data_IF_868860309797
#
_entry.id   IF_868860309797
#
_cell.length_a   1.000
_cell.length_b   1.000
_cell.length_c   1.000
_cell.angle_alpha   90.00
_cell.angle_beta   90.00
_cell.angle_gamma   90.00
#
_symmetry.space_group_name_H-M   'P 1'
#
loop_
_entity.id
_entity.type
_entity.pdbx_description
1 polymer ?
#
# COMPACT_ATOMS: atom_id res chain seq x y z
N UNK A 1 0.78 -1.47 34.36
CA UNK A 1 0.89 -0.10 33.37
C UNK A 1 0.42 -0.57 31.83
N UNK A 2 0.42 -1.76 31.31
CA UNK A 2 -0.14 -2.07 30.11
C UNK A 2 -1.63 -2.36 29.86
N UNK A 3 -2.49 -1.85 31.14
CA UNK A 3 -3.96 -2.35 31.38
C UNK A 3 -4.22 -0.77 30.96
N UNK A 4 -3.39 0.29 31.17
CA UNK A 4 -3.88 1.78 31.27
C UNK A 4 -3.65 2.31 29.78
N UNK A 5 -2.67 1.86 28.88
CA UNK A 5 -2.29 1.96 27.44
C UNK A 5 -3.63 1.49 26.54
N UNK A 6 -3.81 0.42 26.82
CA UNK A 6 -5.32 -0.31 26.21
C UNK A 6 -6.48 0.61 26.26
N UNK A 7 -7.12 1.11 27.61
CA UNK A 7 -7.79 1.77 27.67
C UNK A 7 -7.59 3.07 27.40
N UNK A 8 -6.61 3.38 27.49
CA UNK A 8 -6.52 5.12 26.45
C UNK A 8 -6.57 4.80 24.68
N UNK A 9 -5.66 3.87 24.16
CA UNK A 9 -6.21 3.61 22.79
C UNK A 9 -7.65 3.42 22.36
N UNK A 10 -8.60 2.36 22.92
CA UNK A 10 -10.33 2.41 23.14
C UNK A 10 -10.62 3.20 22.98
N UNK A 11 -10.84 4.39 24.29
CA UNK A 11 -11.38 5.49 24.36
C UNK A 11 -10.79 6.33 23.34
N UNK A 12 -9.63 6.80 22.66
CA UNK A 12 -9.20 7.68 21.98
C UNK A 12 -9.61 6.74 20.42
N UNK A 13 -9.92 6.10 20.34
CA UNK A 13 -10.35 5.24 18.68
C UNK A 13 -12.30 5.37 19.09
N UNK A 14 -12.41 5.00 20.34
CA UNK A 14 -14.06 4.75 20.64
C UNK A 14 -14.72 6.48 20.40
N UNK A 15 -14.01 7.47 20.79
CA UNK A 15 -14.27 8.73 21.42
C UNK A 15 -13.85 9.77 19.82
N UNK A 16 -13.55 11.25 20.71
CA UNK A 16 -13.27 12.20 19.57
C UNK A 16 -12.00 11.87 18.29
N UNK A 17 -11.42 10.73 18.40
CA UNK A 17 -10.64 10.46 17.33
C UNK A 17 -10.96 9.29 16.63
N UNK A 18 -12.12 9.14 16.25
CA UNK A 18 -12.39 7.77 15.98
C UNK A 18 -11.89 7.47 14.23
N UNK A 19 -11.65 8.35 13.86
CA UNK A 19 -11.27 8.79 12.21
C UNK A 19 -9.89 8.53 12.27
N UNK A 20 -8.91 8.94 13.32
CA UNK A 20 -7.77 9.36 12.79
C UNK A 20 -6.77 7.73 12.84
N UNK A 21 -6.36 7.68 11.74
CA UNK A 21 -5.80 6.26 11.06
C UNK A 21 -4.22 5.96 11.87
N UNK A 22 -3.93 7.17 12.08
CA UNK A 22 -2.81 7.20 13.40
C UNK A 22 -2.65 6.40 14.07
N UNK A 23 -3.76 6.74 15.00
CA UNK A 23 -3.88 5.82 16.23
C UNK A 23 -4.38 4.70 16.10
N UNK A 24 -5.09 4.20 14.92
CA UNK A 24 -5.34 3.17 14.98
C UNK A 24 -3.98 2.03 14.91
N UNK A 25 -2.97 2.82 13.61
CA UNK A 25 -1.83 2.02 13.42
C UNK A 25 -1.06 1.90 14.91
N UNK A 26 -0.71 3.60 15.67
CA UNK A 26 0.16 2.94 16.89
C UNK A 26 -0.82 1.77 17.91
N UNK A 27 -2.02 1.50 17.47
CA UNK A 27 -2.48 0.61 18.65
C UNK A 27 -2.98 -1.07 17.79
N UNK A 28 -2.39 -1.12 16.57
CA UNK A 28 -2.00 -2.16 16.04
C UNK A 28 -0.84 -2.24 16.20
N UNK A 29 0.07 -1.79 16.12
CA UNK A 29 1.84 -2.11 16.30
C UNK A 29 2.07 -2.23 18.04
N UNK A 30 1.38 -1.64 18.75
CA UNK A 30 1.43 -1.97 20.05
C UNK A 30 1.09 -3.67 20.54
N UNK A 31 -0.05 -3.76 19.67
CA UNK A 31 -0.72 -5.37 19.66
C UNK A 31 -0.24 -6.29 19.42
N UNK A 32 0.66 -5.66 18.34
CA UNK A 32 1.46 -6.68 17.64
C UNK A 32 3.13 -7.14 18.41
N UNK A 33 3.41 -5.87 19.06
CA UNK A 33 4.96 -6.29 20.06
C UNK A 33 4.13 -7.04 21.08
N UNK A 34 3.14 -7.62 21.40
CA UNK A 34 2.40 -7.94 22.15
C UNK A 34 2.12 -9.74 21.66
N UNK A 35 2.37 -9.63 20.43
CA UNK A 35 1.68 -11.05 19.88
C UNK A 35 0.51 -11.35 19.72
N UNK A 36 -0.50 -10.28 19.82
CA UNK A 36 -1.84 -10.06 20.15
C UNK A 36 -2.14 -10.16 18.73
N UNK A 37 -2.02 -10.99 17.32
CA UNK A 37 -1.98 -11.18 16.03
C UNK A 37 -4.03 -11.28 15.73
N UNK A 38 -4.76 -11.32 16.50
CA UNK A 38 -6.22 -11.60 15.94
C UNK A 38 -6.52 -10.04 16.64
N UNK A 39 -5.79 -9.53 17.50
CA UNK A 39 -6.59 -8.11 18.05
C UNK A 39 -6.09 -6.91 17.03
N UNK A 40 -4.77 -7.11 16.29
CA UNK A 40 -3.75 -6.30 15.35
C UNK A 40 -5.01 -6.17 14.36
N UNK A 41 -5.32 -7.63 13.37
CA UNK A 41 -6.56 -7.70 12.70
C UNK A 41 -7.87 -7.17 12.78
N UNK A 42 -8.79 -7.31 14.12
CA UNK A 42 -9.95 -6.86 14.55
C UNK A 42 -9.76 -5.19 14.19
N UNK A 43 -8.84 -4.86 14.86
CA UNK A 43 -8.08 -3.12 14.52
C UNK A 43 -8.31 -2.49 13.15
N UNK A 44 -7.85 -3.32 12.34
CA UNK A 44 -7.51 -3.01 11.04
C UNK A 44 -8.98 -3.40 10.42
N UNK A 45 -9.66 -4.05 11.01
CA UNK A 45 -11.42 -4.53 10.61
C UNK A 45 -12.00 -3.38 10.94
N UNK A 46 -11.63 -3.01 11.91
CA UNK A 46 -12.55 -1.96 12.64
C UNK A 46 -12.15 -0.34 12.01
N UNK A 47 -10.87 -0.16 11.22
CA UNK A 47 -10.72 0.66 10.54
C UNK A 47 -11.51 1.04 9.27
N UNK A 48 -11.22 -0.17 8.69
CA UNK A 48 -11.40 -0.49 7.03
C UNK A 48 -13.10 -0.33 6.99
N UNK A 49 -14.22 -0.47 8.41
CA UNK A 49 -15.37 -0.45 8.69
C UNK A 49 -15.57 0.82 8.16
N UNK A 50 -14.97 1.98 8.97
CA UNK A 50 -15.25 3.39 8.63
C UNK A 50 -15.74 4.13 7.24
N UNK A 51 -16.43 4.28 6.88
CA UNK A 51 -16.92 4.16 5.41
C UNK A 51 -16.38 5.71 4.87
N UNK A 52 -15.92 6.66 5.55
CA UNK A 52 -15.34 8.00 5.34
C UNK A 52 -13.95 8.19 5.13
N UNK A 53 -13.41 7.12 5.54
CA UNK A 53 -11.60 7.19 5.75
C UNK A 53 -11.21 6.08 3.94
N UNK A 54 -10.42 6.84 4.00
CA UNK A 54 -9.85 6.46 2.76
C UNK A 54 -8.72 5.08 3.79
N UNK A 55 -9.51 4.00 2.67
CA UNK A 55 -9.09 2.74 3.49
C UNK A 55 -7.14 2.35 2.40
N UNK A 56 -6.58 3.00 1.22
CA UNK A 56 -5.73 2.29 0.44
C UNK A 56 -4.39 1.97 1.61
N UNK A 57 -4.25 3.09 2.69
CA UNK A 57 -2.98 3.24 3.51
C UNK A 57 -3.31 1.61 4.48
N UNK A 58 -4.32 1.72 5.31
CA UNK A 58 -4.59 0.59 5.86
C UNK A 58 -4.69 -0.31 5.32
N UNK A 59 -4.78 -1.12 4.12
CA UNK A 59 -5.24 -2.26 3.42
C UNK A 59 -3.23 -2.43 3.32
N UNK A 60 -2.77 -1.30 2.78
CA UNK A 60 -0.90 -1.81 2.82
C UNK A 60 -0.39 -2.03 4.20
N UNK A 61 -1.22 -1.11 4.95
CA UNK A 61 -0.25 -1.59 6.42
C UNK A 61 -1.07 -3.11 7.04
N UNK A 62 -1.67 -3.84 6.95
CA UNK A 62 -2.37 -4.76 6.87
C UNK A 62 -2.19 -5.80 6.25
N UNK A 63 -1.86 -5.80 4.87
CA UNK A 63 -0.97 -6.52 4.19
C UNK A 63 0.46 -6.58 4.47
N UNK A 64 1.36 -5.85 4.56
CA UNK A 64 2.56 -5.89 5.31
C UNK A 64 2.68 -6.79 6.80
N UNK A 65 1.72 -6.57 7.43
CA UNK A 65 1.48 -7.14 8.65
C UNK A 65 1.26 -9.27 9.03
N UNK A 66 0.35 -9.00 7.47
CA UNK A 66 0.09 -10.49 7.40
C UNK A 66 1.01 -11.26 7.11
N UNK A 67 1.32 -10.31 5.68
CA UNK A 67 2.84 -11.11 5.08
C UNK A 67 3.91 -11.80 6.17
N UNK A 68 4.32 -10.71 6.96
CA UNK A 68 5.43 -10.29 8.31
C UNK A 68 5.00 -12.18 9.28
N UNK A 69 3.79 -12.33 9.83
CA UNK A 69 3.10 -13.09 10.78
C UNK A 69 2.43 -14.08 10.25
N UNK A 70 2.07 -14.20 8.97
CA UNK A 70 0.76 -15.43 8.66
C UNK A 70 1.43 -16.02 6.73
N UNK A 71 2.35 -15.39 6.27
CA UNK A 71 2.76 -15.04 5.01
C UNK A 71 2.23 -14.81 3.77
N UNK A 72 3.17 -15.43 2.77
CA UNK A 72 2.74 -14.46 1.20
C UNK A 72 1.28 -14.80 0.88
N UNK A 73 1.07 -15.78 0.81
CA UNK A 73 -0.45 -16.07 0.53
C UNK A 73 -1.90 -15.55 1.36
N UNK A 74 -1.60 -15.37 2.24
CA UNK A 74 -2.43 -14.50 2.99
C UNK A 74 -2.87 -12.65 2.88
N UNK A 75 -1.17 -12.59 2.47
CA UNK A 75 -1.09 -11.20 2.08
C UNK A 75 -1.78 -10.80 0.90
N UNK A 76 -1.86 -12.31 -0.17
CA UNK A 76 -2.31 -11.92 -1.66
C UNK A 76 -4.11 -11.83 -1.20
N UNK A 77 -4.35 -12.61 -0.04
CA UNK A 77 -5.94 -12.45 0.19
C UNK A 77 -6.29 -11.04 0.58
N UNK A 78 -5.08 -9.96 1.59
CA UNK A 78 -5.62 -9.17 1.73
C UNK A 78 -5.92 -8.28 0.73
N UNK A 79 -4.85 -8.40 -0.01
CA UNK A 79 -5.00 -7.46 -1.93
C UNK A 79 -5.80 -7.55 -2.66
N UNK A 80 -6.02 -8.96 -2.68
CA UNK A 80 -7.58 -9.43 -3.41
C UNK A 80 -9.08 -8.87 -2.54
N UNK A 81 -8.75 -8.33 -1.61
CA UNK A 81 -9.53 -7.96 -0.67
C UNK A 81 -9.93 -6.30 -0.83
N UNK A 82 -8.56 -6.07 -1.01
CA UNK A 82 -8.39 -4.35 -1.21
C UNK A 82 -9.02 -3.98 -2.55
N UNK A 83 -8.68 -4.86 -3.42
CA UNK A 83 -8.98 -4.93 -4.96
C UNK A 83 -10.70 -4.41 -5.12
N UNK A 84 -11.23 -5.52 -4.38
CA UNK A 84 -12.98 -5.16 -4.22
C UNK A 84 -13.63 -3.67 -3.69
N UNK A 85 -12.73 -2.72 -2.74
CA UNK A 85 -13.14 -2.00 -2.04
C UNK A 85 -12.81 -1.04 -2.73
N UNK A 86 -13.88 -0.48 -3.23
CA UNK A 86 -14.00 0.94 -4.26
C UNK A 86 -13.45 2.22 -4.33
N UNK A 87 -13.32 1.96 -2.95
CA UNK A 87 -12.50 3.60 -2.27
C UNK A 87 -10.80 3.41 -2.26
N UNK A 88 -10.81 2.26 -1.99
CA UNK A 88 -8.51 1.96 -2.55
C UNK A 88 -8.02 2.53 -4.08
N UNK A 89 -6.96 3.81 -3.61
CA UNK A 89 -6.18 4.18 -4.95
C UNK A 89 -4.93 3.24 -5.03
N UNK A 90 -4.87 3.49 -6.25
CA UNK A 90 -3.76 2.91 -7.28
C UNK A 90 -2.51 2.25 -5.91
N UNK A 91 -2.28 2.80 -5.17
CA UNK A 91 -1.23 2.83 -3.89
C UNK A 91 -0.78 1.15 -3.80
N UNK A 92 -2.08 0.71 -3.30
CA UNK A 92 -2.43 -0.77 -2.64
C UNK A 92 -1.26 -1.57 -3.68
N UNK A 93 -1.37 -1.14 -5.10
CA UNK A 93 -1.31 -2.10 -5.99
C UNK A 93 0.62 -1.90 -6.33
N UNK A 94 0.31 -0.87 -6.49
CA UNK A 94 2.62 -0.50 -6.42
C UNK A 94 2.69 -1.00 -4.89
N UNK A 95 2.28 -1.12 -3.93
CA UNK A 95 2.67 -1.70 -2.27
C UNK A 95 2.99 -3.51 -2.84
N UNK A 96 1.67 -3.80 -3.25
CA UNK A 96 1.45 -5.38 -3.19
C UNK A 96 2.74 -5.96 -4.29
N UNK A 97 2.86 -4.98 -5.44
CA UNK A 97 3.91 -5.02 -6.83
C UNK A 97 5.26 -5.53 -5.85
N UNK A 98 5.89 -4.31 -5.25
CA UNK A 98 7.19 -4.03 -4.88
C UNK A 98 7.18 -4.93 -3.40
N UNK A 99 6.16 -5.98 -2.80
CA UNK A 99 5.93 -6.86 -1.72
C UNK A 99 6.29 -7.93 -2.64
N UNK A 100 6.14 -8.19 -3.63
CA UNK A 100 6.25 -9.08 -4.15
C UNK A 100 7.61 -9.63 -4.75
N UNK A 101 7.99 -8.44 -5.31
CA UNK A 101 9.60 -8.17 -5.71
C UNK A 101 10.57 -8.16 -4.43
N UNK A 102 10.53 -7.40 -3.82
CA UNK A 102 11.50 -7.53 -2.57
C UNK A 102 11.83 -8.51 -1.67
N UNK A 103 10.52 -9.26 -1.43
CA UNK A 103 10.55 -9.91 -0.29
C UNK A 103 10.21 -11.58 -0.91
N UNK A 104 9.65 -11.66 -1.65
CA UNK A 104 9.43 -12.98 -2.53
C UNK A 104 9.88 -13.12 -3.79
N UNK A 105 10.82 -12.06 -3.99
CA UNK A 105 11.70 -12.55 -5.43
C UNK A 105 11.24 -12.61 -6.31
N UNK A 106 10.11 -12.92 -6.53
CA UNK A 106 9.18 -13.12 -7.57
C UNK A 106 8.93 -12.07 -8.83
N UNK A 107 9.99 -11.82 -9.51
CA UNK A 107 9.95 -10.32 -10.55
C UNK A 107 8.59 -10.76 -11.57
N UNK A 108 8.38 -11.74 -12.01
CA UNK A 108 6.60 -12.23 -12.74
C UNK A 108 5.60 -11.71 -12.39
N UNK A 109 5.57 -12.42 -10.96
CA UNK A 109 4.08 -11.71 -10.21
C UNK A 109 4.02 -10.19 -9.86
N UNK A 110 5.43 -9.43 -9.84
CA UNK A 110 5.66 -7.84 -9.43
C UNK A 110 4.82 -7.51 -10.87
N UNK A 111 5.24 -7.91 -11.78
CA UNK A 111 4.84 -6.98 -13.46
C UNK A 111 4.06 -7.43 -13.36
N UNK A 112 3.59 -8.79 -14.02
CA UNK A 112 1.59 -9.05 -14.01
C UNK A 112 0.91 -7.85 -12.55
N UNK A 113 1.46 -8.09 -11.08
CA UNK A 113 0.49 -6.98 -10.79
C UNK A 113 0.67 -5.46 -11.13
N UNK A 114 1.89 -5.25 -11.24
CA UNK A 114 2.00 -3.82 -12.40
C UNK A 114 1.00 -3.85 -13.23
N UNK A 115 1.12 -4.67 -13.97
CA UNK A 115 0.25 -4.93 -15.43
C UNK A 115 -1.20 -4.59 -15.21
N UNK A 116 -1.89 -5.35 -14.14
CA UNK A 116 -2.98 -5.73 -13.72
C UNK A 116 -3.17 -3.90 -13.11
N UNK A 117 -2.78 -3.28 -12.60
CA UNK A 117 -2.89 -1.95 -11.94
C UNK A 117 -3.14 -0.65 -13.10
N UNK A 118 -2.02 -1.04 -14.12
CA UNK A 118 -1.82 0.15 -15.17
C UNK A 118 -3.33 -0.06 -16.24
N UNK A 119 -3.85 -1.58 -16.26
CA UNK A 119 -5.00 -1.29 -16.95
C UNK A 119 -6.37 -0.37 -16.07
N UNK A 120 -5.86 -0.04 -14.92
CA UNK A 120 -7.01 0.36 -13.84
C UNK A 120 -6.72 1.80 -14.01
N UNK A 121 -5.40 2.55 -13.98
CA UNK A 121 -4.69 3.43 -13.25
C UNK A 121 -3.98 4.29 -14.23
N UNK A 122 -4.29 3.99 -15.46
CA UNK A 122 -3.00 4.19 -16.46
C UNK A 122 -3.07 5.50 -16.73
N UNK A 123 -4.22 6.44 -16.35
CA UNK A 123 -4.10 7.39 -16.49
C UNK A 123 -3.93 8.68 -15.06
N UNK A 124 -2.87 7.68 -13.97
CA UNK A 124 -2.26 8.41 -12.70
C UNK A 124 -1.11 8.63 -12.73
N UNK A 125 -0.12 9.34 -13.30
CA UNK A 125 0.69 9.43 -13.95
C UNK A 125 1.78 9.08 -12.50
N UNK A 126 1.40 9.20 -11.33
CA UNK A 126 2.40 8.68 -9.95
C UNK A 126 2.36 7.27 -10.23
N UNK A 127 1.16 6.02 -10.43
CA UNK A 127 0.96 5.16 -10.75
C UNK A 127 2.28 4.64 -11.54
N UNK A 128 2.08 5.06 -13.03
CA UNK A 128 3.25 4.71 -13.96
C UNK A 128 4.20 5.06 -13.70
N UNK A 129 4.96 6.00 -13.02
CA UNK A 129 6.39 6.47 -12.31
C UNK A 129 6.57 5.23 -11.68
N UNK A 130 5.76 4.92 -10.90
CA UNK A 130 6.04 3.69 -10.16
C UNK A 130 6.34 2.54 -10.78
N UNK A 131 5.75 2.53 -11.44
CA UNK A 131 5.67 0.83 -12.29
C UNK A 131 7.00 1.32 -13.20
N UNK A 132 7.56 2.37 -13.97
CA UNK A 132 8.71 2.99 -14.60
C UNK A 132 9.67 2.84 -13.40
N UNK A 133 9.75 2.84 -12.20
CA UNK A 133 10.95 3.02 -11.08
C UNK A 133 11.33 1.62 -11.06
N UNK A 134 10.21 0.99 -10.54
CA UNK A 134 10.55 -0.49 -10.73
C UNK A 134 11.11 -1.49 -11.89
N UNK A 135 10.39 -0.89 -12.97
CA UNK A 135 11.67 -1.59 -14.23
C UNK A 135 12.96 -0.97 -14.08
N UNK A 136 12.86 0.04 -14.15
CA UNK A 136 14.53 0.69 -13.93
C UNK A 136 15.51 -0.10 -13.25
N UNK A 137 14.74 -0.56 -12.26
CA UNK A 137 15.71 -1.46 -11.11
C UNK A 137 15.88 -3.24 -11.74
N UNK A 138 15.18 -3.57 -12.65
CA UNK A 138 15.48 -4.44 -13.59
C UNK A 138 16.67 -4.71 -14.57
N UNK A 139 16.99 -3.68 -15.01
CA UNK A 139 17.78 -3.67 -16.10
C UNK A 139 17.15 -3.79 -16.86
N UNK A 140 15.70 -3.68 -17.41
CA UNK A 140 15.21 -3.84 -18.79
C UNK A 140 14.98 -2.96 -19.34
N UNK A 141 16.29 -2.67 -20.17
CA UNK A 141 16.04 -0.81 -20.65
C UNK A 141 15.05 -0.99 -21.60
N UNK A 142 15.10 -1.66 -22.53
CA UNK A 142 14.00 -2.37 -23.66
C UNK A 142 12.51 -1.93 -23.17
N UNK A 143 12.19 -3.11 -22.30
CA UNK A 143 10.92 -3.01 -21.24
C UNK A 143 10.67 -1.27 -20.67
N UNK A 144 11.51 -1.08 -20.14
CA UNK A 144 11.32 0.11 -19.68
C UNK A 144 11.39 1.50 -20.47
N UNK A 145 11.58 1.49 -21.36
CA UNK A 145 11.23 2.53 -22.77
C UNK A 145 10.14 2.20 -23.39
N UNK A 146 9.40 0.74 -23.36
CA UNK A 146 8.08 0.80 -23.98
C UNK A 146 6.98 1.09 -23.29
N UNK A 147 7.44 0.72 -21.55
CA UNK A 147 6.23 1.27 -21.06
C UNK A 147 6.12 2.29 -20.79
N UNK A 148 7.72 3.26 -20.54
CA UNK A 148 7.84 4.77 -20.30
C UNK A 148 6.52 5.67 -21.86
N UNK A 149 7.54 4.88 -23.13
CA UNK A 149 6.72 5.71 -24.22
C UNK A 149 5.46 5.17 -24.41
N UNK A 150 4.53 4.23 -24.04
CA UNK A 150 3.07 3.97 -24.08
C UNK A 150 2.37 5.02 -22.60
N UNK A 151 3.09 5.14 -21.87
CA UNK A 151 2.44 6.22 -20.56
C UNK A 151 2.60 7.55 -21.31
N UNK A 152 3.91 7.95 -22.02
CA UNK A 152 3.68 9.17 -22.47
C UNK A 152 2.89 9.90 -23.88
N UNK A 153 2.65 8.19 -24.43
CA UNK A 153 1.64 8.67 -25.57
C UNK A 153 0.19 8.49 -25.31
N UNK A 154 -0.27 8.28 -23.89
CA UNK A 154 -1.25 8.81 -23.80
C UNK A 154 -2.08 9.90 -23.17
N UNK A 155 -2.90 10.17 -23.78
CA UNK A 155 -3.61 11.78 -23.85
C UNK A 155 -3.26 12.45 -22.49
N UNK A 156 -2.76 11.79 -21.48
CA UNK A 156 -3.59 11.85 -19.42
C UNK A 156 -2.82 12.71 -19.08
N UNK A 157 -1.64 12.87 -20.15
CA UNK A 157 -0.22 13.79 -19.25
C UNK A 157 -0.45 15.45 -18.40
N UNK A 158 -0.55 16.18 -17.53
CA UNK A 158 0.07 17.50 -17.59
C UNK A 158 1.40 17.90 -17.06
N UNK A 159 1.63 18.62 -17.49
CA UNK A 159 3.22 19.12 -16.81
C UNK A 159 3.73 19.38 -15.90
N UNK A 160 2.65 19.42 -14.83
CA UNK A 160 2.43 20.22 -13.40
C UNK A 160 2.94 19.03 -12.80
N UNK A 161 2.22 17.64 -12.90
CA UNK A 161 2.57 16.10 -12.08
C UNK A 161 4.01 15.74 -12.55
N UNK A 162 4.82 16.68 -13.46
CA UNK A 162 6.00 15.82 -13.63
C UNK A 162 7.06 16.32 -12.41
N UNK A 163 6.68 17.68 -11.62
CA UNK A 163 7.42 18.08 -10.81
C UNK A 163 7.53 16.93 -9.25
N UNK A 164 6.55 16.69 -8.98
CA UNK A 164 6.01 15.44 -7.58
C UNK A 164 6.97 14.66 -8.04
N UNK A 165 7.10 14.09 -8.93
CA UNK A 165 8.06 12.76 -9.09
C UNK A 165 9.29 12.82 -8.43
N UNK A 166 10.03 14.17 -8.48
CA UNK A 166 11.10 13.91 -8.12
C UNK A 166 11.06 14.33 -6.59
N UNK A 167 10.03 14.96 -5.86
CA UNK A 167 10.00 14.95 -4.68
C UNK A 167 9.76 13.26 -4.20
N UNK A 168 8.77 12.43 -4.58
CA UNK A 168 8.15 10.99 -3.95
C UNK A 168 9.78 10.16 -3.98
N UNK A 169 10.35 10.60 -4.74
CA UNK A 169 11.37 9.56 -5.18
C UNK A 169 12.93 9.34 -3.51
N UNK A 170 12.55 10.56 -3.04
CA UNK A 170 13.31 10.78 -1.61
C UNK A 170 12.64 10.53 -0.38
N UNK A 171 11.41 9.64 -0.31
CA UNK A 171 10.88 9.55 0.82
C UNK A 171 10.66 7.70 0.87
N UNK A 172 10.58 7.61 -0.51
CA UNK A 172 10.54 5.45 -0.54
C UNK A 172 11.76 5.27 0.25
N UNK A 173 13.06 5.59 -0.15
CA UNK A 173 14.26 5.00 0.72
C UNK A 173 14.04 5.09 2.25
N UNK A 174 13.44 5.38 3.10
CA UNK A 174 13.62 5.30 4.26
C UNK A 174 12.60 4.21 5.35
N UNK A 175 11.92 3.78 4.23
CA UNK A 175 11.15 2.63 4.86
C UNK A 175 11.16 1.19 4.58
N UNK A 176 12.18 0.77 4.15
CA UNK A 176 12.70 -0.72 3.96
C UNK A 176 13.90 -1.00 4.80
#
# INVERSE_FOLDING_TARGET
MFYCVLKLFERAIGGLLKESQLLFFAYADYEEERMKFDNVKKIYDRLLAIETADPTLAYIQLMKFVRRTEGVQYARAIFKRARQDSRCKFHIFVASALMEYYCSKDTDIAIRVFDMGLKKYGDEPEYALAYVDFLSHLNEDNNTRVVFERILTSESMTPEKSMLVFFFFSILKVCI
#
